data_IF_144972002131
#
_entry.id   IF_144972002131
#
_cell.length_a   1.000
_cell.length_b   1.000
_cell.length_c   1.000
_cell.angle_alpha   90.00
_cell.angle_beta   90.00
_cell.angle_gamma   90.00
#
_symmetry.space_group_name_H-M   'P 1'
#
loop_
_entity.id
_entity.type
_entity.pdbx_description
1 polymer ?
#
# COMPACT_ATOMS: atom_id res chain seq x y z
N UNK A 1 8.00 -10.44 2.19
CA UNK A 1 6.45 -10.56 1.81
C UNK A 1 5.84 -11.08 2.74
N UNK A 2 5.11 -10.18 3.35
CA UNK A 2 4.47 -10.86 4.55
C UNK A 2 3.18 -11.95 4.20
N UNK A 3 2.32 -11.62 3.16
CA UNK A 3 1.32 -12.07 2.41
C UNK A 3 1.66 -13.18 1.60
N UNK A 4 3.30 -13.38 1.12
CA UNK A 4 3.52 -14.64 0.62
C UNK A 4 3.94 -15.64 1.92
N UNK A 5 4.66 -15.09 2.67
CA UNK A 5 4.75 -15.94 4.20
C UNK A 5 3.81 -16.56 5.11
N UNK A 6 2.41 -16.00 4.95
CA UNK A 6 1.84 -16.87 5.15
C UNK A 6 0.97 -17.35 4.42
N UNK A 7 1.03 -18.12 3.65
CA UNK A 7 0.38 -18.42 1.69
C UNK A 7 -0.52 -18.16 1.16
N UNK A 8 -0.62 -16.79 1.24
CA UNK A 8 -1.52 -16.23 0.13
C UNK A 8 -0.45 -15.59 -0.83
N UNK A 9 0.17 -16.45 -1.31
CA UNK A 9 0.96 -15.86 -2.52
C UNK A 9 0.30 -16.17 -3.82
N UNK A 10 -0.47 -17.16 -3.76
CA UNK A 10 -1.29 -17.60 -5.04
C UNK A 10 -2.82 -17.86 -4.57
N UNK A 11 -3.45 -16.61 -4.04
CA UNK A 11 -4.40 -16.21 -4.02
C UNK A 11 -5.43 -15.78 -5.16
N UNK A 12 -6.24 -16.58 -5.91
CA UNK A 12 -7.04 -16.09 -6.95
C UNK A 12 -8.00 -14.37 -7.15
N UNK A 13 -8.11 -13.67 -7.77
CA UNK A 13 -8.07 -12.26 -8.76
C UNK A 13 -9.59 -11.93 -7.13
N UNK A 14 -10.29 -13.05 -6.57
CA UNK A 14 -11.37 -12.97 -5.94
C UNK A 14 -10.83 -12.51 -4.16
N UNK A 15 -9.11 -12.62 -4.09
CA UNK A 15 -9.25 -11.95 -3.04
C UNK A 15 -8.23 -10.42 -3.06
N UNK A 16 -8.54 -9.99 -3.89
CA UNK A 16 -8.54 -8.10 -4.69
C UNK A 16 -9.57 -7.88 -4.90
N UNK A 17 -10.88 -8.43 -4.51
CA UNK A 17 -12.33 -8.06 -4.60
C UNK A 17 -12.28 -7.11 -4.03
N UNK A 18 -13.01 -6.29 -4.09
CA UNK A 18 -13.57 -4.86 -3.03
C UNK A 18 -14.62 -5.20 -2.70
N UNK A 19 -15.54 -6.23 -3.42
CA UNK A 19 -17.07 -6.39 -3.33
C UNK A 19 -17.15 -7.24 -2.01
N UNK A 20 -15.60 -8.42 -1.79
CA UNK A 20 -15.60 -9.84 -0.68
C UNK A 20 -15.42 -8.79 0.48
N UNK A 21 -16.40 -8.68 1.30
CA UNK A 21 -16.03 -7.84 2.91
C UNK A 21 -15.39 -9.30 3.64
N UNK A 22 -15.28 -9.94 3.29
CA UNK A 22 -14.55 -11.11 4.24
C UNK A 22 -13.42 -11.06 3.58
N UNK A 23 -12.93 -11.45 2.39
CA UNK A 23 -11.84 -10.88 2.15
C UNK A 23 -10.84 -9.20 2.18
N UNK A 24 -11.80 -8.37 2.28
CA UNK A 24 -11.13 -7.01 2.64
C UNK A 24 -10.85 -7.03 4.29
N UNK A 25 -11.69 -7.78 5.11
CA UNK A 25 -11.79 -7.74 6.55
C UNK A 25 -9.93 -8.44 6.91
N UNK A 26 -9.85 -9.44 5.88
CA UNK A 26 -8.87 -10.59 6.17
C UNK A 26 -7.43 -9.55 5.25
N UNK A 27 -7.48 -9.59 4.73
CA UNK A 27 -6.66 -7.57 4.36
C UNK A 27 -6.48 -6.86 4.97
N UNK A 28 -7.00 -6.21 5.59
CA UNK A 28 -7.15 -5.42 7.13
C UNK A 28 -6.48 -5.46 8.50
N UNK A 29 -7.07 -6.85 8.74
CA UNK A 29 -6.19 -7.72 9.84
C UNK A 29 -4.49 -8.43 9.89
N UNK A 30 -4.44 -8.69 8.48
CA UNK A 30 -3.06 -9.37 8.29
C UNK A 30 -2.35 -7.71 7.86
N UNK A 31 -3.04 -6.78 7.39
CA UNK A 31 -1.59 -5.42 7.40
C UNK A 31 -1.96 -4.78 8.32
N UNK A 32 -2.81 -5.18 9.69
CA UNK A 32 -2.40 -4.53 10.89
C UNK A 32 -1.47 -5.24 12.01
N UNK A 33 -1.77 -6.07 11.55
CA UNK A 33 -0.79 -7.40 12.66
C UNK A 33 0.59 -7.38 12.27
N UNK A 34 0.73 -6.94 10.77
CA UNK A 34 2.44 -6.79 9.70
C UNK A 34 2.74 -5.24 10.62
N UNK A 35 1.68 -4.24 11.06
CA UNK A 35 2.33 -3.04 11.52
C UNK A 35 2.82 -3.34 13.14
N UNK A 36 1.33 -4.02 13.59
CA UNK A 36 2.14 -4.70 14.96
C UNK A 36 3.08 -5.16 15.29
N UNK A 37 3.88 -5.75 14.65
CA UNK A 37 5.32 -6.53 14.63
C UNK A 37 5.87 -5.68 14.05
N UNK A 38 6.19 -4.60 13.12
CA UNK A 38 6.49 -3.13 13.15
C UNK A 38 6.86 -2.58 14.31
N UNK A 39 5.61 -2.33 14.79
CA UNK A 39 5.56 -1.27 15.98
C UNK A 39 6.39 -2.00 17.35
N UNK A 40 6.04 -2.91 17.09
CA UNK A 40 6.68 -3.75 18.36
C UNK A 40 8.60 -3.88 18.33
N UNK A 41 8.95 -4.02 17.27
CA UNK A 41 10.25 -4.26 16.85
C UNK A 41 10.71 -2.82 16.77
N UNK A 42 10.23 -1.21 16.70
CA UNK A 42 10.49 -0.35 17.00
C UNK A 42 10.59 0.00 18.20
N UNK A 43 10.06 -0.14 19.04
CA UNK A 43 9.67 0.14 20.85
C UNK A 43 10.76 -0.71 21.50
N UNK A 44 11.49 -1.56 20.68
CA UNK A 44 12.55 -2.68 21.23
C UNK A 44 14.08 -1.83 20.98
N UNK A 45 14.40 -1.13 20.06
CA UNK A 45 15.45 -1.29 19.71
C UNK A 45 15.82 -0.19 20.28
N UNK A 46 17.04 -0.04 21.17
CA UNK A 46 17.55 1.41 22.41
C UNK A 46 17.95 2.37 21.47
N UNK A 47 18.21 1.88 19.64
CA UNK A 47 18.81 3.39 19.08
C UNK A 47 17.44 4.10 17.91
N UNK A 48 17.99 4.81 17.34
CA UNK A 48 16.89 5.61 16.45
C UNK A 48 16.94 4.74 15.36
N UNK A 49 15.55 4.18 15.11
CA UNK A 49 15.26 3.13 13.89
C UNK A 49 14.03 3.82 13.02
N UNK A 50 14.35 3.34 11.88
CA UNK A 50 12.94 3.68 10.99
C UNK A 50 12.30 2.59 9.99
N UNK A 51 11.12 2.16 10.58
CA UNK A 51 10.09 1.05 9.60
C UNK A 51 9.64 1.62 8.56
N UNK A 52 9.48 0.81 7.85
CA UNK A 52 8.80 0.96 6.01
C UNK A 52 7.80 0.14 6.38
N UNK A 53 6.72 0.70 6.37
CA UNK A 53 5.58 0.02 6.37
C UNK A 53 5.20 0.02 4.77
N UNK A 54 5.14 -0.79 3.85
CA UNK A 54 4.73 -1.13 2.23
C UNK A 54 3.48 -1.80 2.39
N UNK A 55 2.52 -1.17 2.12
CA UNK A 55 1.33 -1.25 1.51
C UNK A 55 0.37 -0.18 0.61
N UNK A 56 -0.37 -0.20 -0.08
CA UNK A 56 -0.93 0.50 -0.77
C UNK A 56 -1.99 1.62 0.36
N UNK A 57 -2.60 1.44 1.72
CA UNK A 57 -3.09 2.72 2.56
C UNK A 57 -3.37 3.54 1.42
N UNK A 58 -4.24 3.50 0.85
CA UNK A 58 -5.36 3.84 -0.19
C UNK A 58 -6.43 4.91 0.14
N UNK A 59 -6.79 4.46 1.86
CA UNK A 59 -8.13 4.99 1.95
C UNK A 59 -7.90 5.92 3.51
N UNK A 60 -8.44 7.06 3.74
CA UNK A 60 -8.82 7.94 5.20
C UNK A 60 -9.02 6.97 6.00
N UNK A 61 -9.39 5.90 6.19
CA UNK A 61 -10.11 5.05 7.46
C UNK A 61 -9.20 4.10 7.96
N UNK A 62 -8.18 3.80 6.77
CA UNK A 62 -7.15 3.08 6.83
C UNK A 62 -5.88 3.57 7.52
N UNK A 63 -5.41 5.10 7.09
CA UNK A 63 -4.15 6.11 7.21
C UNK A 63 -4.47 6.32 8.65
N UNK A 64 -6.12 6.44 9.31
CA UNK A 64 -6.34 6.74 10.29
C UNK A 64 -5.96 6.04 11.42
N UNK A 65 -6.23 4.70 11.33
CA UNK A 65 -5.93 3.29 12.09
C UNK A 65 -4.66 3.52 12.25
N UNK A 66 -3.36 3.89 11.18
CA UNK A 66 -2.27 3.74 11.49
C UNK A 66 -1.65 5.03 12.16
N UNK A 67 -2.29 5.72 12.25
CA UNK A 67 -1.95 8.07 12.94
C UNK A 67 -2.28 7.22 14.20
N UNK A 68 -3.53 6.48 14.41
CA UNK A 68 -3.52 6.46 15.92
C UNK A 68 -2.82 5.60 16.55
N UNK A 69 -2.56 3.82 16.10
CA UNK A 69 -1.57 3.25 16.46
C UNK A 69 -0.03 3.91 16.61
N UNK A 70 0.23 4.45 15.84
CA UNK A 70 1.78 5.18 15.70
C UNK A 70 1.77 6.11 17.16
N UNK A 71 0.44 7.19 17.05
CA UNK A 71 0.76 7.73 18.52
C UNK A 71 0.25 6.78 19.92
N UNK A 72 -0.61 6.12 19.65
CA UNK A 72 -0.30 4.87 20.74
C UNK A 72 1.06 4.32 21.29
N UNK A 73 1.71 4.24 20.17
CA UNK A 73 3.06 3.47 20.99
C UNK A 73 4.36 4.67 20.62
N UNK A 74 3.68 6.14 20.78
CA UNK A 74 5.13 6.96 20.68
C UNK A 74 6.11 7.00 19.38
N UNK A 75 5.21 6.66 18.15
CA UNK A 75 5.99 6.02 17.12
C UNK A 75 5.63 7.30 15.90
N UNK A 76 5.99 8.38 15.70
CA UNK A 76 5.90 9.31 14.38
C UNK A 76 6.01 8.85 13.09
N UNK A 77 4.96 9.29 12.62
CA UNK A 77 4.35 8.49 11.31
C UNK A 77 4.53 9.77 10.05
N UNK A 78 5.03 9.03 8.94
CA UNK A 78 5.39 9.98 7.42
C UNK A 78 4.90 9.15 6.73
N UNK A 79 3.85 9.63 6.06
CA UNK A 79 3.50 9.35 4.66
C UNK A 79 4.38 9.37 3.73
N UNK A 80 4.66 8.54 2.38
CA UNK A 80 5.48 8.64 1.50
C UNK A 80 4.30 8.07 0.38
N UNK A 81 3.52 9.41 -0.50
CA UNK A 81 2.29 8.89 -1.35
C UNK A 81 3.08 9.14 -2.69
N UNK A 82 3.31 8.09 -3.52
CA UNK A 82 3.91 8.27 -4.83
C UNK A 82 2.59 8.11 -6.14
N UNK A 83 2.57 9.37 -6.52
CA UNK A 83 1.46 9.42 -7.40
C UNK A 83 1.90 9.90 -8.79
N UNK A 84 1.29 8.90 -10.02
CA UNK A 84 1.90 8.98 -10.83
C UNK A 84 0.47 8.73 -12.11
N UNK A 85 0.33 10.13 -13.10
CA UNK A 85 -0.51 10.23 -13.88
C UNK A 85 0.03 10.23 -15.01
N UNK A 86 1.22 10.36 -15.50
CA UNK A 86 2.07 9.73 -15.94
C UNK A 86 1.90 8.55 -17.30
N UNK A 87 1.28 8.35 -18.36
CA UNK A 87 0.73 7.29 -18.97
C UNK A 87 1.97 6.41 -19.57
N UNK A 88 3.16 7.36 -20.22
CA UNK A 88 4.33 6.22 -20.31
C UNK A 88 4.75 5.82 -19.37
N UNK A 89 5.08 6.43 -18.27
CA UNK A 89 5.65 5.71 -17.23
C UNK A 89 4.64 4.77 -16.23
N UNK A 90 3.63 4.97 -16.51
CA UNK A 90 2.45 3.92 -15.92
C UNK A 90 2.61 2.85 -16.57
N UNK A 91 2.81 2.88 -18.00
CA UNK A 91 3.26 1.79 -18.89
C UNK A 91 4.26 1.14 -18.51
N UNK A 92 5.37 1.82 -18.67
CA UNK A 92 6.76 1.16 -18.29
C UNK A 92 6.46 0.38 -16.75
N UNK A 93 5.79 0.98 -15.87
CA UNK A 93 5.92 0.41 -14.55
C UNK A 93 4.89 -0.95 -14.45
N UNK A 94 3.61 -0.87 -15.41
CA UNK A 94 3.18 -1.98 -15.47
C UNK A 94 3.87 -2.80 -15.72
N UNK A 95 4.89 -3.49 -17.14
CA UNK A 95 5.44 -4.06 -17.99
C UNK A 95 6.74 -4.56 -16.71
N UNK A 96 7.12 -4.08 -15.75
CA UNK A 96 7.71 -4.29 -14.83
C UNK A 96 7.08 -5.05 -14.20
N UNK A 97 5.97 -4.66 -13.00
CA UNK A 97 4.86 -5.79 -12.19
C UNK A 97 4.88 -6.75 -13.04
N UNK A 98 4.42 -7.20 -14.59
CA UNK A 98 4.39 -7.99 -15.03
C UNK A 98 5.84 -9.01 -15.17
N UNK A 99 6.89 -8.68 -14.60
CA UNK A 99 7.71 -9.77 -15.16
C UNK A 99 8.27 -10.23 -13.17
N UNK A 100 7.29 -10.09 -12.36
CA UNK A 100 7.16 -10.75 -11.28
C UNK A 100 6.59 -12.00 -11.20
N UNK A 101 7.08 -13.04 -9.88
CA UNK A 101 6.78 -13.89 -9.60
C UNK A 101 4.88 -14.03 -10.02
N UNK A 102 4.43 -12.74 -9.92
CA UNK A 102 2.45 -13.43 -9.74
C UNK A 102 2.24 -13.33 -10.96
N UNK A 103 2.91 -13.00 -12.13
CA UNK A 103 2.67 -13.20 -13.55
C UNK A 103 3.52 -14.18 -14.44
N UNK A 104 4.16 -15.19 -13.78
CA UNK A 104 4.55 -16.25 -14.14
C UNK A 104 4.22 -17.20 -15.00
N UNK A 105 4.31 -17.22 -16.20
CA UNK A 105 3.92 -18.22 -17.13
C UNK A 105 3.10 -17.51 -17.83
N UNK A 106 2.54 -16.57 -17.75
CA UNK A 106 1.31 -15.85 -17.81
C UNK A 106 1.57 -15.10 -19.32
N UNK A 107 0.38 -15.19 -20.63
CA UNK A 107 0.81 -14.50 -21.61
C UNK A 107 0.95 -13.05 -21.29
N UNK A 108 1.78 -12.39 -21.85
CA UNK A 108 2.15 -10.53 -21.26
C UNK A 108 0.84 -9.99 -21.62
N UNK A 109 0.25 -9.85 -22.28
CA UNK A 109 -1.19 -9.07 -22.95
C UNK A 109 -2.67 -9.87 -22.15
N UNK A 110 -2.62 -10.98 -21.24
CA UNK A 110 -3.51 -11.39 -20.54
C UNK A 110 -3.09 -10.72 -19.39
N UNK A 111 -2.20 -10.94 -19.03
CA UNK A 111 -1.07 -9.98 -17.52
C UNK A 111 -1.67 -8.96 -17.27
N UNK A 112 -0.91 -7.87 -18.42
CA UNK A 112 -1.29 -6.39 -18.47
C UNK A 112 -2.78 -6.51 -18.45
N UNK A 113 -3.77 -6.96 -18.83
CA UNK A 113 -5.13 -6.78 -18.98
C UNK A 113 -5.89 -6.91 -17.56
N UNK A 114 -5.60 -8.04 -16.49
CA UNK A 114 -5.21 -8.22 -15.79
C UNK A 114 -5.01 -6.89 -14.15
N UNK A 115 -3.78 -6.67 -14.89
CA UNK A 115 -3.35 -5.89 -13.91
C UNK A 115 -3.68 -4.34 -13.96
N UNK A 116 -4.14 -4.41 -15.10
CA UNK A 116 -4.74 -2.92 -15.31
C UNK A 116 -6.81 -3.14 -14.88
N UNK A 117 -7.08 -3.65 -14.76
CA UNK A 117 -8.57 -4.20 -14.01
C UNK A 117 -8.29 -4.06 -12.78
N UNK A 118 -6.88 -4.83 -11.99
CA UNK A 118 -6.82 -4.31 -10.64
C UNK A 118 -6.49 -2.94 -10.28
N UNK A 119 -6.12 -2.23 -11.43
CA UNK A 119 -5.74 -0.73 -10.84
C UNK A 119 -6.86 -0.03 -11.01
N UNK A 120 -7.69 -0.56 -11.64
CA UNK A 120 -8.91 0.80 -11.65
C UNK A 120 -10.21 0.23 -10.57
N UNK A 121 -9.48 -0.82 -10.04
CA UNK A 121 -10.27 -0.98 -8.78
C UNK A 121 -10.45 -0.53 -7.51
N UNK A 122 -8.58 -0.27 -7.86
CA UNK A 122 -8.00 0.77 -6.43
C UNK A 122 -8.22 2.41 -7.29
N UNK A 123 -8.27 2.78 -8.02
CA UNK A 123 -8.73 4.05 -8.42
C UNK A 123 -9.88 4.78 -7.82
N UNK A 124 -11.17 3.63 -8.04
CA UNK A 124 -12.62 3.60 -7.32
C UNK A 124 -12.49 3.81 -5.98
N UNK A 125 -11.58 3.67 -4.94
CA UNK A 125 -11.87 3.54 -4.01
C UNK A 125 -10.36 4.47 -3.00
N UNK A 126 -9.46 4.97 -4.19
CA UNK A 126 -8.26 5.63 -3.79
C UNK A 126 -8.87 7.45 -3.22
N UNK A 127 -8.15 7.72 -2.25
CA UNK A 127 -8.63 8.86 -1.35
C UNK A 127 -7.12 9.45 -0.66
N UNK A 128 -6.58 10.53 -1.63
CA UNK A 128 -4.90 11.26 -1.72
C UNK A 128 -4.94 11.84 -0.34
N UNK A 129 -3.69 11.32 -0.07
CA UNK A 129 -3.18 12.43 1.64
C UNK A 129 -3.61 13.72 1.62
N UNK A 130 -4.53 14.16 2.63
CA UNK A 130 -4.39 15.79 2.65
C UNK A 130 -4.17 16.14 3.97
N UNK A 131 -3.71 17.71 3.94
CA UNK A 131 -3.32 18.25 5.19
C UNK A 131 -4.32 18.42 6.06
N UNK A 132 -5.64 18.13 5.67
CA UNK A 132 -7.13 17.86 7.01
C UNK A 132 -6.63 16.58 8.01
N UNK A 133 -6.27 15.24 7.60
CA UNK A 133 -5.60 14.47 8.25
C UNK A 133 -5.21 14.35 9.54
N UNK A 134 -5.30 13.98 10.78
CA UNK A 134 -4.76 13.68 12.05
C UNK A 134 -5.16 15.16 12.49
N UNK A 135 -6.15 15.56 12.13
CA UNK A 135 -6.49 17.23 12.98
C UNK A 135 -5.81 17.70 12.12
N UNK A 136 -5.13 18.20 11.22
CA UNK A 136 -4.14 18.93 11.05
C UNK A 136 -2.54 18.95 11.32
N UNK A 137 -2.32 17.67 11.69
CA UNK A 137 -1.12 17.11 12.43
C UNK A 137 -0.35 16.02 11.24
N UNK A 138 -0.77 15.61 10.44
CA UNK A 138 -0.56 14.57 9.38
C UNK A 138 0.86 15.22 8.82
N UNK A 139 2.09 13.95 8.81
CA UNK A 139 3.22 14.65 8.07
C UNK A 139 3.00 13.49 6.71
N UNK A 140 3.37 14.16 5.39
CA UNK A 140 3.29 13.43 4.63
C UNK A 140 4.07 13.89 3.23
N UNK A 141 4.69 13.44 2.42
CA UNK A 141 5.41 13.83 1.37
C UNK A 141 4.66 13.13 -0.14
N UNK A 142 4.00 13.80 -0.81
CA UNK A 142 3.94 13.14 -2.08
C UNK A 142 5.11 13.70 -3.58
N UNK A 143 5.37 12.45 -4.09
CA UNK A 143 6.51 12.19 -4.96
C UNK A 143 5.26 12.00 -6.89
N UNK A 144 5.27 12.77 -7.46
CA UNK A 144 4.58 13.27 -8.72
C UNK A 144 5.28 12.41 -9.58
N UNK A 145 5.22 12.02 -10.77
CA UNK A 145 5.38 11.47 -11.45
C UNK A 145 6.82 10.90 -11.37
N UNK A 146 7.84 10.40 -10.46
CA UNK A 146 8.69 9.21 -10.33
C UNK A 146 9.55 11.21 -9.88
N UNK A 147 9.18 11.66 -8.78
CA UNK A 147 9.54 12.84 -8.92
C UNK A 147 9.90 13.62 -9.45
N UNK A 148 9.20 14.17 -10.85
CA UNK A 148 8.96 15.60 -11.35
C UNK A 148 8.71 16.98 -10.85
N UNK A 149 7.33 16.71 -9.71
CA UNK A 149 7.40 17.58 -8.63
C UNK A 149 7.38 16.78 -7.61
N UNK A 150 7.78 17.34 -6.11
CA UNK A 150 7.64 17.07 -4.85
C UNK A 150 6.92 17.82 -3.86
N UNK A 151 5.89 17.50 -3.09
CA UNK A 151 4.86 18.54 -2.78
C UNK A 151 4.70 17.99 -1.23
#
# INVERSE_FOLDING_TARGET
>A
NFRRQKGLGAVNASFFDTNNTNAIKERENLAMAVMEEMIEWLCRVDDVAVGIFDATNTTIKRRERILERGKKSGVKILFIESICSDPDILSRNYRMKLSNDDYKGQEPEVALRDFIQRVKKYEKVYQEVEDTEDNGNVSYIKLINVGQKIT
#
